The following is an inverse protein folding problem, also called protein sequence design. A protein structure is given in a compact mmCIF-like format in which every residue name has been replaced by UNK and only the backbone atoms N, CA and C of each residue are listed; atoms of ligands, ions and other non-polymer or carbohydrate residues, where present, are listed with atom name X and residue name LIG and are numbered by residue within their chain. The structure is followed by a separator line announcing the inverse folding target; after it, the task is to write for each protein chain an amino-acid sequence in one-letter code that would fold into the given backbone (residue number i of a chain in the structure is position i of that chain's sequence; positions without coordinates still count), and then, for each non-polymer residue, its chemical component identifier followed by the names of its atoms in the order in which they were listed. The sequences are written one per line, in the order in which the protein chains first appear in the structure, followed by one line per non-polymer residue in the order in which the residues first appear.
data_IF_367950649070
#
_entry.id   IF_367950649070
#
_cell.length_a   1.000
_cell.length_b   1.000
_cell.length_c   1.000
_cell.angle_alpha   90.00
_cell.angle_beta   90.00
_cell.angle_gamma   90.00
#
_symmetry.space_group_name_H-M   'P 1'
#
loop_
_entity.id
_entity.type
_entity.pdbx_description
1 polymer ?
#
# COMPACT_ATOMS: atom_id res chain seq x y z
N UNK A 1 15.30 10.99 1.68
CA UNK A 1 14.63 9.55 1.59
C UNK A 1 14.12 9.33 0.52
N UNK A 2 15.31 8.83 -0.09
CA UNK A 2 15.03 8.17 -1.58
C UNK A 2 15.73 7.42 -2.21
N UNK A 3 16.96 6.76 -1.42
CA UNK A 3 18.19 5.89 -1.66
C UNK A 3 17.60 4.27 -1.32
N UNK A 4 17.35 3.86 -0.54
CA UNK A 4 17.07 2.85 0.14
C UNK A 4 15.90 2.12 -1.02
N UNK A 5 14.86 2.89 -1.58
CA UNK A 5 13.47 2.31 -2.52
C UNK A 5 14.59 2.37 -3.60
N UNK A 6 15.60 3.13 -3.95
CA UNK A 6 16.11 2.74 -5.60
C UNK A 6 17.15 2.14 -5.56
N UNK A 7 17.83 1.50 -4.28
CA UNK A 7 18.23 0.05 -4.39
C UNK A 7 17.20 -1.38 -4.39
N UNK A 8 16.06 -0.88 -3.98
CA UNK A 8 15.51 -2.11 -4.53
C UNK A 8 14.18 -1.74 -6.30
N UNK A 9 14.52 -2.64 -6.82
CA UNK A 9 13.82 -2.58 -7.97
C UNK A 9 12.39 -2.74 -8.24
N UNK A 10 12.08 -1.46 -7.70
CA UNK A 10 10.98 -1.21 -7.59
C UNK A 10 10.20 -0.05 -8.45
N UNK A 11 9.39 0.12 -9.01
CA UNK A 11 8.84 0.90 -10.15
C UNK A 11 8.67 2.18 -9.39
N UNK A 12 8.47 3.75 -10.84
CA UNK A 12 8.29 4.94 -9.74
C UNK A 12 6.54 4.73 -8.93
N UNK A 13 6.11 4.02 -9.49
CA UNK A 13 4.28 4.34 -8.94
C UNK A 13 4.42 3.32 -7.50
N UNK A 14 5.21 2.32 -7.03
CA UNK A 14 5.86 1.35 -5.93
C UNK A 14 6.27 2.64 -5.24
N UNK A 15 6.94 2.90 -5.55
CA UNK A 15 8.26 4.16 -4.48
C UNK A 15 6.94 5.04 -3.87
N UNK A 16 6.12 5.28 -5.14
CA UNK A 16 5.18 6.95 -4.13
C UNK A 16 3.98 6.21 -3.24
N UNK A 17 3.33 4.86 -3.48
CA UNK A 17 3.28 3.73 -2.61
C UNK A 17 3.51 3.77 -1.42
N UNK A 18 4.70 3.10 -1.24
CA UNK A 18 5.17 3.08 0.13
C UNK A 18 6.08 4.37 0.73
N UNK A 19 5.84 5.23 0.22
CA UNK A 19 6.11 6.20 0.73
C UNK A 19 5.06 6.86 1.25
N UNK A 20 3.97 7.02 0.70
CA UNK A 20 2.41 6.86 1.53
C UNK A 20 2.35 5.99 2.27
N UNK A 21 2.45 4.77 2.63
CA UNK A 21 1.98 3.77 3.26
C UNK A 21 3.54 4.04 4.60
N UNK A 22 4.41 4.51 4.59
CA UNK A 22 5.26 5.37 5.29
C UNK A 22 4.49 6.26 6.11
N UNK A 23 4.28 7.54 5.86
CA UNK A 23 3.78 8.32 5.82
C UNK A 23 2.54 8.50 6.79
N UNK A 24 1.36 7.70 5.87
CA UNK A 24 -0.26 7.52 6.15
C UNK A 24 -0.12 6.67 7.73
N UNK A 25 0.93 5.29 7.37
CA UNK A 25 0.41 4.02 7.73
C UNK A 25 -0.17 3.06 7.31
N UNK A 26 -1.06 3.70 6.24
CA UNK A 26 -1.94 2.33 5.60
C UNK A 26 -2.53 2.97 4.54
N UNK A 27 -3.07 2.57 3.12
CA UNK A 27 -3.82 2.42 1.94
C UNK A 27 -5.10 1.80 1.49
N UNK A 28 -5.67 2.19 1.26
CA UNK A 28 -7.02 1.00 1.04
C UNK A 28 -7.36 1.77 -1.01
N UNK A 29 -8.04 0.60 -1.62
CA UNK A 29 -8.18 1.03 -2.90
C UNK A 29 -9.12 2.50 -3.16
N UNK A 30 -9.77 2.94 -2.06
CA UNK A 30 -10.28 3.99 -2.16
C UNK A 30 -9.52 5.31 -2.53
N UNK A 31 -9.01 5.37 -1.16
CA UNK A 31 -7.61 6.44 -1.10
C UNK A 31 -6.73 6.22 -2.21
N UNK A 32 -6.29 5.20 -2.72
CA UNK A 32 -5.38 4.86 -3.84
C UNK A 32 -6.46 5.43 -5.57
N UNK A 33 -7.45 5.74 -5.41
CA UNK A 33 -7.70 5.63 -6.40
C UNK A 33 -8.14 7.46 -6.46
N UNK A 34 -8.31 8.51 -5.38
CA UNK A 34 -8.56 9.38 -5.17
C UNK A 34 -7.29 9.84 -5.17
N UNK A 35 -6.70 9.64 -4.91
CA UNK A 35 -4.89 10.13 -4.21
C UNK A 35 -3.93 10.03 -5.51
N UNK A 36 -3.58 8.81 -6.17
CA UNK A 36 -3.02 8.43 -6.84
C UNK A 36 -3.59 8.19 -8.52
N UNK A 37 -4.97 8.29 -8.43
CA UNK A 37 -6.03 8.03 -9.78
C UNK A 37 -5.91 6.52 -9.79
N UNK A 38 -5.42 5.65 -9.38
CA UNK A 38 -5.30 4.18 -9.76
C UNK A 38 -6.42 3.12 -9.19
N UNK A 39 -5.88 2.39 -9.82
CA UNK A 39 -7.46 1.04 -9.55
C UNK A 39 -7.02 -0.12 -8.39
N UNK A 40 -7.72 -0.58 -7.97
CA UNK A 40 -7.24 -1.41 -7.06
C UNK A 40 -6.81 -2.40 -7.35
N UNK A 41 -6.84 -3.12 -8.74
CA UNK A 41 -5.52 -4.17 -9.39
C UNK A 41 -4.36 -3.30 -9.39
N UNK A 42 -4.24 -2.08 -9.91
CA UNK A 42 -2.75 -1.32 -9.93
C UNK A 42 -1.71 -1.19 -8.32
N UNK A 43 -3.05 -0.95 -7.80
CA UNK A 43 -2.57 -1.22 -6.58
C UNK A 43 -1.84 -2.43 -5.94
N UNK A 44 -3.29 -3.47 -5.93
CA UNK A 44 -2.35 -4.85 -5.46
C UNK A 44 -1.28 -5.39 -6.11
N UNK A 45 -0.90 -4.51 -7.61
CA UNK A 45 0.42 -5.63 -7.92
C UNK A 45 1.77 -4.39 -7.50
N UNK A 46 1.60 -2.98 -7.03
CA UNK A 46 2.21 -2.55 -6.63
C UNK A 46 2.75 -3.13 -5.03
N UNK A 47 1.66 -3.88 -4.57
CA UNK A 47 1.85 -4.38 -3.13
C UNK A 47 2.82 -5.89 -3.02
N UNK A 48 1.92 -6.48 -4.29
CA UNK A 48 3.15 -7.68 -4.97
C UNK A 48 4.74 -7.61 -5.18
N UNK A 49 4.75 -6.37 -5.94
CA UNK A 49 5.77 -6.15 -6.27
C UNK A 49 7.36 -5.34 -5.06
N UNK A 50 6.18 -4.82 -4.09
CA UNK A 50 6.64 -4.80 -2.46
C UNK A 50 7.42 -5.51 -1.81
N UNK A 51 6.57 -6.40 -1.68
CA UNK A 51 6.78 -7.58 -1.26
C UNK A 51 7.61 -8.76 -1.78
N UNK A 52 7.89 -8.67 -3.33
CA UNK A 52 8.74 -9.41 -3.93
C UNK A 52 10.42 -8.74 -3.69
N UNK A 53 10.24 -7.17 -3.45
CA UNK A 53 11.26 -7.25 -3.13
C UNK A 53 11.66 -7.04 -1.33
N UNK A 54 11.36 -8.02 -0.99
CA UNK A 54 11.02 -8.13 0.79
C UNK A 54 10.64 -7.06 1.98
N UNK A 55 10.16 -6.28 1.00
CA UNK A 55 9.09 -5.67 1.99
C UNK A 55 7.87 -6.34 2.35
N UNK A 56 7.46 -6.10 3.86
CA UNK A 56 6.92 -7.19 4.64
C UNK A 56 5.52 -6.33 4.75
N UNK A 57 4.20 -6.58 3.97
CA UNK A 57 2.81 -5.64 4.01
C UNK A 57 2.19 -6.59 4.91
N UNK A 58 1.40 -6.06 5.86
CA UNK A 58 0.26 -6.33 6.52
C UNK A 58 -0.87 -5.90 5.28
N UNK A 59 -2.05 -7.20 5.56
CA UNK A 59 -3.50 -6.73 4.69
C UNK A 59 -4.48 -6.96 5.69
N UNK A 60 -5.12 -5.99 6.00
CA UNK A 60 -6.43 -5.77 7.16
C UNK A 60 -7.82 -6.00 6.17
N UNK A 61 -8.40 -6.91 5.94
CA UNK A 61 -9.77 -6.89 5.32
C UNK A 61 -11.25 -6.26 6.20
N UNK A 62 -11.63 -5.58 5.89
CA UNK A 62 -12.37 -4.47 6.74
C UNK A 62 -13.64 -4.87 6.16
N UNK A 63 -15.33 -4.18 6.63
CA UNK A 63 -16.50 -4.00 6.02
C UNK A 63 -16.82 -2.69 6.06
N UNK A 64 -16.72 -2.34 5.14
CA UNK A 64 -17.31 -1.07 5.34
C UNK A 64 -19.10 -0.51 5.87
N UNK A 65 -19.38 0.38 7.49
CA UNK A 65 -20.42 -0.21 8.30
C UNK A 65 -21.61 0.26 7.30
N UNK A 66 -21.65 0.97 6.24
CA UNK A 66 -22.90 1.96 5.63
C UNK A 66 -23.29 1.10 4.64
N UNK A 67 -21.81 0.24 3.86
CA UNK A 67 -22.44 -0.20 2.28
C UNK A 67 -22.16 -1.61 2.53
N UNK A 68 -21.80 -2.30 3.35
CA UNK A 68 -21.56 -3.78 3.94
C UNK A 68 -20.63 -4.11 2.64
N UNK A 69 -19.62 -3.16 1.86
CA UNK A 69 -18.69 -3.86 1.09
C UNK A 69 -17.30 -4.35 1.74
N UNK A 70 -16.97 -5.35 1.60
CA UNK A 70 -15.59 -5.49 1.39
C UNK A 70 -14.13 -4.72 1.30
N UNK A 71 -13.19 -4.68 1.68
CA UNK A 71 -12.31 -3.93 1.15
C UNK A 71 -11.02 -4.38 1.74
N UNK A 72 -9.89 -4.03 1.71
CA UNK A 72 -8.62 -4.44 1.73
C UNK A 72 -8.13 -3.10 2.15
N UNK A 73 -7.44 -3.17 3.45
CA UNK A 73 -6.19 -2.38 3.54
C UNK A 73 -4.97 -2.48 3.87
N UNK A 74 -3.96 -2.18 3.30
CA UNK A 74 -2.46 -2.45 3.03
C UNK A 74 -1.70 -1.39 4.29
N UNK A 75 -0.68 -2.09 5.37
CA UNK A 75 -0.21 -1.27 6.17
C UNK A 75 1.40 -1.79 5.85
N UNK A 76 2.80 -1.20 5.93
CA UNK A 76 3.89 -2.31 6.47
C UNK A 76 3.86 -2.47 7.56
N UNK A 77 3.93 -4.04 7.70
CA UNK A 77 3.86 -4.87 8.82
C UNK A 77 4.86 -4.19 9.60
N UNK A 78 6.00 -3.85 9.59
CA UNK A 78 7.47 -3.46 10.63
C UNK A 78 6.40 -2.24 11.31
N UNK A 79 5.52 -1.96 11.03
CA UNK A 79 4.74 -0.43 11.97
C UNK A 79 3.73 -1.40 12.65
N UNK A 80 4.11 -2.14 13.37
CA UNK A 80 3.31 -2.34 14.42
C UNK A 80 3.44 -1.30 15.43
N UNK A 81 1.96 -0.77 15.48
CA UNK A 81 1.14 0.13 16.59
C UNK A 81 1.42 -0.61 17.90
N UNK A 82 2.64 -0.21 18.62
CA UNK A 82 2.24 -0.77 20.11
C UNK A 82 1.21 0.02 20.41
#
# INVERSE_FOLDING_TARGET
MSDFTKSLNLSPLARRIFAHLERTGSISAREAMADYGITSATLSRRICEMEGAGIEISRERRIHPMTGRRYTRYALASRKAA
#
